data_IF_322637827961
#
_entry.id   IF_322637827961
#
_cell.length_a   1.000
_cell.length_b   1.000
_cell.length_c   1.000
_cell.angle_alpha   90.00
_cell.angle_beta   90.00
_cell.angle_gamma   90.00
#
_symmetry.space_group_name_H-M   'P 1'
#
loop_
_entity.id
_entity.type
_entity.pdbx_description
1 polymer ?
#
# COMPACT_ATOMS: atom_id res chain seq x y z
N UNK A 1 9.22 13.92 -20.07
CA UNK A 1 9.18 12.90 -18.79
C UNK A 1 8.12 12.81 -17.97
N UNK A 2 7.47 13.63 -17.29
CA UNK A 2 6.11 13.72 -16.70
C UNK A 2 5.47 12.75 -16.82
N UNK A 3 5.11 12.51 -18.13
CA UNK A 3 3.78 11.42 -17.90
C UNK A 3 4.80 9.68 -17.79
N UNK A 4 5.89 9.43 -17.74
CA UNK A 4 6.13 8.23 -17.08
C UNK A 4 6.35 8.02 -15.61
N UNK A 5 6.22 9.20 -15.21
CA UNK A 5 6.08 9.09 -13.53
C UNK A 5 4.84 9.12 -12.65
N UNK A 6 3.93 9.19 -13.85
CA UNK A 6 2.68 8.96 -14.01
C UNK A 6 2.07 7.26 -13.79
N UNK A 7 2.81 6.84 -14.48
CA UNK A 7 2.48 5.33 -14.51
C UNK A 7 2.95 5.07 -13.45
N UNK A 8 4.16 4.81 -13.07
CA UNK A 8 5.11 4.28 -12.03
C UNK A 8 4.40 4.23 -10.35
N UNK A 9 3.32 5.42 -10.37
CA UNK A 9 2.88 6.04 -9.21
C UNK A 9 1.61 5.55 -9.38
N UNK A 10 0.59 5.65 -10.18
CA UNK A 10 -0.83 5.58 -10.16
C UNK A 10 -1.16 3.83 -10.79
N UNK A 11 -0.13 3.49 -11.22
CA UNK A 11 -0.94 1.90 -11.46
C UNK A 11 -0.45 0.80 -10.24
N UNK A 12 0.45 1.37 -9.59
CA UNK A 12 0.57 0.80 -8.89
C UNK A 12 -0.11 0.79 -7.41
N UNK A 13 -0.96 2.33 -7.24
CA UNK A 13 -2.13 2.35 -6.32
C UNK A 13 -2.79 1.49 -6.59
N UNK A 14 -3.32 1.24 -8.02
CA UNK A 14 -4.48 0.50 -8.68
C UNK A 14 -4.02 -1.13 -8.64
N UNK A 15 -2.72 -1.81 -8.26
CA UNK A 15 -2.47 -3.16 -8.23
C UNK A 15 -3.02 -3.39 -6.38
N UNK A 16 -2.66 -2.34 -5.43
CA UNK A 16 -3.28 -2.40 -4.18
C UNK A 16 -4.79 -2.42 -4.18
N UNK A 17 -5.64 -1.60 -4.87
CA UNK A 17 -7.13 -2.12 -4.84
C UNK A 17 -7.34 -3.42 -5.87
N UNK A 18 -6.79 -4.04 -6.41
CA UNK A 18 -7.01 -5.28 -6.80
C UNK A 18 -6.28 -6.28 -5.78
N UNK A 19 -5.93 -6.02 -4.81
CA UNK A 19 -4.97 -7.16 -3.88
C UNK A 19 -5.76 -7.87 -2.99
N UNK A 20 -6.02 -9.22 -3.06
CA UNK A 20 -6.80 -10.39 -2.63
C UNK A 20 -7.08 -10.25 -0.88
N UNK A 21 -5.97 -9.51 -0.70
CA UNK A 21 -5.83 -8.66 1.13
C UNK A 21 -7.49 -8.21 1.55
N UNK A 22 -7.63 -7.43 0.67
CA UNK A 22 -8.85 -6.49 1.02
C UNK A 22 -9.94 -7.09 0.62
N UNK A 23 -10.01 -8.12 0.81
CA UNK A 23 -11.49 -8.80 0.53
C UNK A 23 -12.66 -8.67 -0.69
N UNK A 24 -12.36 -8.23 -1.49
CA UNK A 24 -13.24 -7.71 -2.74
C UNK A 24 -13.95 -9.02 -3.78
N UNK A 25 -13.10 -9.94 -3.44
CA UNK A 25 -13.75 -11.40 -4.16
C UNK A 25 -15.02 -11.96 -3.32
N UNK A 26 -14.84 -11.56 -1.99
CA UNK A 26 -15.94 -12.28 -1.33
C UNK A 26 -17.27 -11.54 -1.57
N UNK A 27 -17.32 -10.04 -1.58
CA UNK A 27 -18.35 -9.03 -1.73
C UNK A 27 -19.40 -9.57 -2.65
N UNK A 28 -20.37 -9.97 -3.11
CA UNK A 28 -20.97 -9.54 -4.49
C UNK A 28 -22.07 -8.86 -4.46
N UNK A 29 -21.58 -7.98 -4.92
CA UNK A 29 -22.03 -6.34 -4.89
C UNK A 29 -22.98 -6.29 -6.33
N UNK A 30 -24.05 -7.08 -6.17
CA UNK A 30 -24.89 -6.76 -7.26
C UNK A 30 -25.67 -5.57 -7.31
N UNK A 31 -25.39 -4.59 -6.61
CA UNK A 31 -26.11 -3.16 -6.94
C UNK A 31 -24.72 -2.35 -7.30
N UNK A 32 -24.70 -1.30 -8.11
CA UNK A 32 -23.91 -0.52 -8.40
C UNK A 32 -23.56 0.43 -7.23
N UNK A 33 -24.55 1.10 -6.36
CA UNK A 33 -24.39 2.01 -5.04
C UNK A 33 -23.43 1.37 -4.40
N UNK A 34 -23.51 -0.07 -4.08
CA UNK A 34 -22.62 -0.55 -3.20
C UNK A 34 -21.09 -0.90 -3.63
N UNK A 35 -21.22 -1.11 -5.02
CA UNK A 35 -19.15 -0.79 -5.77
C UNK A 35 -19.08 0.24 -5.33
N UNK A 36 -19.46 1.73 -6.13
CA UNK A 36 -19.49 2.87 -5.33
C UNK A 36 -18.58 3.10 -4.27
N UNK A 37 -19.50 2.99 -3.43
CA UNK A 37 -19.43 2.68 -1.43
C UNK A 37 -17.84 2.16 -1.40
N UNK A 38 -18.30 1.03 -2.03
CA UNK A 38 -16.32 -0.17 -1.54
C UNK A 38 -15.45 0.69 -2.23
N UNK A 39 -15.53 1.20 -3.75
CA UNK A 39 -14.63 1.88 -4.06
C UNK A 39 -14.43 2.60 -3.65
N UNK A 40 -14.99 3.77 -3.18
CA UNK A 40 -14.60 5.33 -1.91
C UNK A 40 -13.87 4.46 -0.83
N UNK A 41 -14.29 3.69 -0.11
CA UNK A 41 -13.42 3.18 1.41
C UNK A 41 -12.09 2.73 0.57
N UNK A 42 -12.04 2.14 -0.40
CA UNK A 42 -10.77 1.24 -0.78
C UNK A 42 -9.80 2.42 -1.14
N UNK A 43 -10.34 3.45 -1.80
CA UNK A 43 -9.72 5.02 -2.05
C UNK A 43 -9.04 5.25 -1.01
N UNK A 44 -9.95 5.61 0.30
CA UNK A 44 -9.29 6.04 1.27
C UNK A 44 -8.07 5.24 2.14
N UNK A 45 -8.37 3.87 1.96
CA UNK A 45 -7.89 3.46 2.17
C UNK A 45 -6.37 3.17 2.07
N UNK A 46 -6.45 3.16 0.55
CA UNK A 46 -5.27 3.34 0.01
C UNK A 46 -4.30 5.11 -0.30
N UNK A 47 -4.84 5.79 0.38
CA UNK A 47 -4.20 7.14 0.63
C UNK A 47 -4.04 6.89 2.44
N UNK A 48 -4.62 6.76 3.23
CA UNK A 48 -4.18 5.86 4.52
C UNK A 48 -2.80 5.37 4.32
N UNK A 49 -2.87 4.18 3.58
CA UNK A 49 -1.21 4.06 3.03
C UNK A 49 0.07 4.36 2.13
N UNK A 50 -0.58 5.28 1.38
CA UNK A 50 0.82 6.41 0.95
C UNK A 50 1.10 6.95 2.12
N UNK A 51 -0.01 7.81 2.57
CA UNK A 51 0.56 8.38 3.80
C UNK A 51 1.70 7.75 4.96
N UNK A 52 1.57 6.67 5.16
CA UNK A 52 1.79 5.96 6.21
C UNK A 52 3.05 5.19 5.36
N UNK A 53 3.47 4.80 4.36
CA UNK A 53 4.50 4.85 3.94
C UNK A 53 5.40 6.16 3.58
N UNK A 54 4.82 6.94 3.30
CA UNK A 54 5.49 8.49 3.25
C UNK A 54 6.53 8.81 4.51
N UNK A 55 5.35 9.04 5.70
CA UNK A 55 6.00 8.90 6.81
C UNK A 55 7.03 7.75 7.32
N UNK A 56 6.44 7.08 7.10
CA UNK A 56 7.81 5.59 7.68
C UNK A 56 9.30 6.14 7.22
N UNK A 57 8.89 6.42 5.52
CA UNK A 57 10.40 7.02 5.12
C UNK A 57 11.06 7.99 5.23
N UNK A 58 10.39 8.84 5.61
CA UNK A 58 11.06 9.97 6.44
C UNK A 58 11.90 9.90 7.05
N UNK A 59 10.93 9.19 8.28
CA UNK A 59 11.40 9.13 10.04
C UNK A 59 12.69 8.39 9.70
N UNK A 60 12.69 6.81 8.53
CA UNK A 60 13.68 6.04 8.39
C UNK A 60 15.35 7.15 7.59
N UNK A 61 14.83 7.67 6.45
CA UNK A 61 15.97 8.25 6.31
C UNK A 61 16.47 9.67 7.39
N UNK A 62 15.79 10.59 8.20
CA UNK A 62 16.34 11.23 9.06
C UNK A 62 16.49 10.24 10.23
N UNK A 63 16.36 9.19 10.79
CA UNK A 63 16.94 8.24 11.45
C UNK A 63 18.39 7.98 11.22
N UNK A 64 18.60 7.79 9.83
CA UNK A 64 19.55 6.54 9.15
C UNK A 64 19.55 5.16 9.15
N UNK A 65 18.11 5.03 9.32
CA UNK A 65 17.95 3.64 9.66
C UNK A 65 16.95 3.24 8.91
N UNK A 66 17.31 1.34 8.58
CA UNK A 66 16.58 0.68 7.19
C UNK A 66 15.86 -0.33 7.90
N UNK A 67 14.97 -0.96 7.61
CA UNK A 67 14.29 -2.14 7.54
C UNK A 67 14.91 -3.38 6.22
N UNK A 68 15.06 -5.06 6.81
CA UNK A 68 14.81 -5.96 6.11
C UNK A 68 13.98 -5.70 4.95
N UNK A 69 14.44 -5.87 3.40
CA UNK A 69 13.60 -6.19 2.78
C UNK A 69 13.15 -7.80 2.47
N UNK A 70 12.13 -8.18 1.72
CA UNK A 70 11.61 -9.79 1.11
C UNK A 70 13.05 -10.70 1.43
N UNK A 71 14.23 -9.80 1.10
CA UNK A 71 15.06 -11.00 0.89
C UNK A 71 16.27 -11.05 2.09
N UNK A 72 15.66 -9.80 2.65
CA UNK A 72 16.88 -9.78 4.15
C UNK A 72 17.39 -8.26 4.10
N UNK A 73 17.62 -7.54 2.92
CA UNK A 73 18.43 -6.86 2.02
C UNK A 73 17.69 -5.27 3.16
N UNK A 74 18.65 -4.80 3.41
CA UNK A 74 18.84 -3.37 4.17
C UNK A 74 17.92 -2.38 2.75
N UNK A 75 16.56 -1.79 3.39
CA UNK A 75 16.34 -1.04 2.40
C UNK A 75 15.32 0.41 3.54
N UNK A 76 16.02 1.40 2.45
CA UNK A 76 15.38 2.92 3.14
C UNK A 76 14.01 3.28 2.61
N UNK A 77 13.13 2.38 1.45
CA UNK A 77 11.97 2.62 0.64
C UNK A 77 11.28 1.31 1.48
N UNK A 78 10.77 0.80 2.48
CA UNK A 78 10.10 0.00 2.78
C UNK A 78 8.56 0.41 2.19
N UNK A 79 7.61 -0.61 1.76
CA UNK A 79 6.70 -1.01 1.47
C UNK A 79 5.78 -1.30 2.73
N UNK A 80 4.44 -0.43 3.67
CA UNK A 80 3.55 -0.33 4.53
C UNK A 80 2.82 -1.91 4.48
N UNK A 81 2.52 -2.55 3.69
CA UNK A 81 2.51 -4.15 3.36
C UNK A 81 3.33 -5.11 3.70
N UNK A 82 4.51 -4.33 3.59
CA UNK A 82 5.72 -5.44 4.34
C UNK A 82 5.97 -5.38 5.60
N UNK A 83 6.02 -4.34 6.10
CA UNK A 83 5.92 -3.44 7.18
C UNK A 83 4.98 -4.63 7.90
N UNK A 84 3.76 -4.44 7.65
CA UNK A 84 2.96 -5.04 8.16
C UNK A 84 2.96 -6.60 8.15
N UNK A 85 3.33 -7.16 7.52
CA UNK A 85 4.16 -8.89 7.26
C UNK A 85 5.15 -9.01 8.30
N UNK A 86 6.21 -7.80 8.51
CA UNK A 86 6.99 -7.77 9.48
C UNK A 86 6.70 -8.03 10.84
N UNK A 87 5.46 -7.34 11.33
CA UNK A 87 4.86 -7.10 12.09
C UNK A 87 3.79 -8.56 12.73
N UNK A 88 3.41 -9.27 11.69
CA UNK A 88 2.45 -10.54 11.79
C UNK A 88 3.71 -11.68 12.43
N UNK A 89 4.49 -11.50 11.41
CA UNK A 89 5.51 -12.87 11.88
C UNK A 89 6.44 -12.08 13.01
N UNK A 90 6.01 -11.48 13.70
CA UNK A 90 6.79 -11.14 15.52
C UNK A 90 5.83 -11.89 16.33
N UNK A 91 4.55 -12.23 15.82
CA UNK A 91 3.64 -12.83 16.50
C UNK A 91 3.75 -14.25 16.88
#
# INVERSE_FOLDING_TARGET
RRYKDQARTVERGFRFLKDPLFFTESTFLKRPERVMALGMVMALALLVYALGEWELRRRLEGTGSSLPDQKGRPTAKPTLRWVFQLFMWVR
#
